data_IF_330208007620
#
_entry.id   IF_330208007620
#
_cell.length_a   1.000
_cell.length_b   1.000
_cell.length_c   1.000
_cell.angle_alpha   90.00
_cell.angle_beta   90.00
_cell.angle_gamma   90.00
#
_symmetry.space_group_name_H-M   'P 1'
#
loop_
_entity.id
_entity.type
_entity.pdbx_description
1 polymer ?
#
# COMPACT_ATOMS: atom_id res chain seq x y z
N UNK A 1 51.37 16.44 24.85
CA UNK A 1 50.29 16.55 23.58
C UNK A 1 50.16 16.59 21.84
N UNK A 2 51.55 16.69 21.86
CA UNK A 2 51.85 16.14 19.55
C UNK A 2 52.42 15.09 19.07
N UNK A 3 53.22 14.37 20.09
CA UNK A 3 53.44 12.55 19.89
C UNK A 3 52.20 11.84 19.43
N UNK A 4 50.89 12.28 20.66
CA UNK A 4 49.66 10.99 20.58
C UNK A 4 48.80 12.10 19.15
N UNK A 5 49.26 13.01 18.93
CA UNK A 5 48.69 13.20 17.49
C UNK A 5 49.25 12.71 16.16
N UNK A 6 50.22 12.69 16.06
CA UNK A 6 50.98 11.93 15.26
C UNK A 6 50.67 10.60 15.30
N UNK A 7 50.57 9.71 16.06
CA UNK A 7 50.36 8.28 16.40
C UNK A 7 49.22 7.78 15.43
N UNK A 8 48.28 8.97 16.54
CA UNK A 8 46.79 8.71 15.74
C UNK A 8 46.78 9.23 13.97
N UNK A 9 47.67 10.19 13.83
CA UNK A 9 47.53 10.45 12.46
C UNK A 9 48.05 9.53 11.06
N UNK A 10 49.36 8.73 11.84
CA UNK A 10 49.42 7.71 11.17
C UNK A 10 48.74 6.16 11.73
N UNK A 11 48.29 6.20 12.51
CA UNK A 11 47.07 4.89 12.75
C UNK A 11 46.00 5.25 11.34
N UNK A 12 45.64 6.48 11.49
CA UNK A 12 44.25 6.05 11.09
C UNK A 12 44.83 6.57 9.18
N UNK A 13 46.32 7.38 8.97
CA UNK A 13 46.46 6.78 7.48
C UNK A 13 46.82 5.32 7.06
N UNK A 14 47.63 4.32 7.88
CA UNK A 14 47.93 2.88 7.82
C UNK A 14 46.36 2.13 7.50
N UNK A 15 45.29 2.77 8.73
CA UNK A 15 43.99 1.94 8.04
C UNK A 15 43.27 2.86 6.62
N UNK A 16 43.23 4.07 6.31
CA UNK A 16 42.48 4.10 4.85
C UNK A 16 43.24 3.34 4.07
N UNK A 17 44.55 3.40 4.22
CA UNK A 17 45.29 2.70 2.74
C UNK A 17 45.36 0.62 3.33
N UNK A 18 44.85 0.42 4.00
CA UNK A 18 44.68 -1.02 4.44
C UNK A 18 43.25 -1.37 3.99
N UNK A 19 42.15 -0.46 3.86
CA UNK A 19 40.87 0.04 4.06
C UNK A 19 40.78 -0.16 2.34
N UNK A 20 41.62 0.89 1.54
CA UNK A 20 41.69 1.01 0.18
C UNK A 20 41.76 0.13 -0.63
N UNK A 21 43.02 -0.49 0.40
CA UNK A 21 43.82 -2.03 -0.51
C UNK A 21 43.20 -3.14 -0.72
N UNK A 22 42.10 -3.25 0.10
CA UNK A 22 41.26 -4.68 0.61
C UNK A 22 39.96 -4.05 0.02
N UNK A 23 39.60 -3.23 -0.45
CA UNK A 23 38.24 -3.00 -1.20
C UNK A 23 38.55 -3.16 -2.83
N UNK A 24 39.51 -2.52 -3.18
CA UNK A 24 40.43 -2.93 -4.40
C UNK A 24 40.73 -4.69 -4.28
N UNK A 25 41.12 -5.13 -4.00
CA UNK A 25 41.38 -6.45 -4.29
C UNK A 25 39.51 -7.72 -3.89
N UNK A 26 39.14 -7.09 -3.45
CA UNK A 26 37.70 -8.05 -3.53
C UNK A 26 36.85 -7.52 -4.83
N UNK A 27 37.24 -5.79 -4.97
CA UNK A 27 36.26 -5.48 -6.69
C UNK A 27 36.97 -6.29 -8.04
N UNK A 28 38.37 -6.83 -7.51
CA UNK A 28 38.98 -7.57 -8.77
C UNK A 28 38.45 -8.70 -8.61
N UNK A 29 38.41 -9.61 -7.53
CA UNK A 29 38.30 -11.02 -7.94
C UNK A 29 36.93 -11.22 -8.30
N UNK A 30 35.76 -10.15 -7.52
CA UNK A 30 34.06 -9.88 -8.17
C UNK A 30 34.48 -10.16 -9.11
N UNK A 31 35.48 -9.21 -9.93
CA UNK A 31 35.15 -8.58 -11.92
C UNK A 31 35.58 -9.87 -12.10
N UNK A 32 36.92 -11.13 -11.74
CA UNK A 32 36.65 -11.92 -12.28
C UNK A 32 35.95 -13.52 -12.50
N UNK A 33 35.82 -13.40 -11.52
CA UNK A 33 34.24 -14.45 -10.94
C UNK A 33 33.02 -14.28 -12.07
N UNK A 34 32.69 -13.11 -12.35
CA UNK A 34 32.24 -12.54 -13.37
C UNK A 34 32.39 -12.84 -14.87
N UNK A 35 33.19 -12.42 -15.06
CA UNK A 35 33.83 -12.96 -16.90
C UNK A 35 33.72 -14.71 -16.51
N UNK A 36 34.43 -15.21 -15.91
CA UNK A 36 34.76 -16.81 -15.96
C UNK A 36 32.90 -17.14 -15.98
N UNK A 37 32.09 -17.03 -14.98
CA UNK A 37 30.68 -17.04 -15.51
C UNK A 37 29.57 -17.03 -16.56
N UNK A 38 30.16 -15.75 -17.03
CA UNK A 38 29.45 -15.25 -18.43
C UNK A 38 29.97 -16.31 -19.66
N UNK A 39 31.50 -16.58 -19.89
CA UNK A 39 32.23 -17.32 -20.18
C UNK A 39 31.72 -18.62 -20.32
N UNK A 40 31.12 -19.27 -19.29
CA UNK A 40 31.14 -20.42 -18.96
C UNK A 40 29.43 -20.45 -19.45
N UNK A 41 28.66 -19.69 -19.60
CA UNK A 41 27.50 -19.39 -20.12
C UNK A 41 27.66 -19.69 -21.26
N UNK A 42 28.18 -19.08 -22.07
CA UNK A 42 28.44 -19.05 -23.86
C UNK A 42 28.75 -20.54 -23.96
N UNK A 43 29.49 -21.19 -23.50
CA UNK A 43 30.10 -22.11 -23.40
C UNK A 43 28.97 -23.57 -23.76
N UNK A 44 27.99 -23.40 -22.59
CA UNK A 44 26.85 -24.05 -22.40
C UNK A 44 26.14 -23.88 -23.51
N UNK A 45 25.59 -22.60 -23.38
CA UNK A 45 24.89 -22.19 -24.80
C UNK A 45 25.18 -22.97 -26.17
N UNK A 46 26.07 -22.79 -26.26
CA UNK A 46 26.61 -23.16 -27.59
C UNK A 46 26.79 -24.72 -27.64
N UNK A 47 26.95 -25.35 -26.65
CA UNK A 47 26.34 -26.93 -26.36
C UNK A 47 24.88 -27.09 -26.55
N UNK A 48 24.20 -26.07 -25.92
CA UNK A 48 22.65 -26.45 -26.19
C UNK A 48 22.30 -26.40 -27.69
N UNK A 49 22.98 -25.57 -28.77
CA UNK A 49 22.39 -24.96 -29.80
C UNK A 49 23.22 -26.04 -31.07
N UNK A 50 24.57 -26.74 -30.13
CA UNK A 50 24.93 -27.82 -30.98
C UNK A 50 24.00 -29.02 -31.00
N UNK A 51 23.79 -29.38 -29.78
CA UNK A 51 22.59 -30.55 -29.28
C UNK A 51 21.63 -29.91 -30.21
N UNK A 52 20.59 -29.50 -30.21
CA UNK A 52 19.56 -28.93 -31.35
C UNK A 52 19.68 -28.53 -32.73
N UNK A 53 20.85 -28.30 -33.42
CA UNK A 53 21.24 -28.69 -34.04
C UNK A 53 21.37 -30.41 -34.59
N UNK A 54 22.07 -31.14 -34.07
CA UNK A 54 22.40 -32.46 -34.08
C UNK A 54 20.81 -33.33 -33.83
N UNK A 55 19.84 -32.97 -33.09
CA UNK A 55 18.74 -33.25 -33.42
C UNK A 55 18.16 -32.98 -34.70
N UNK A 56 17.93 -31.68 -35.22
CA UNK A 56 17.60 -31.62 -36.23
C UNK A 56 17.75 -32.16 -37.85
N UNK A 57 19.14 -32.24 -37.37
CA UNK A 57 20.01 -33.06 -38.54
C UNK A 57 19.65 -34.77 -38.57
N UNK A 58 19.47 -35.39 -37.40
CA UNK A 58 18.92 -36.76 -36.98
C UNK A 58 17.41 -36.56 -37.21
N UNK A 59 16.76 -35.53 -37.24
CA UNK A 59 15.71 -35.97 -37.81
C UNK A 59 14.82 -35.94 -39.17
N UNK A 60 15.91 -34.82 -39.90
CA UNK A 60 15.61 -34.87 -41.27
C UNK A 60 16.48 -35.91 -41.66
N UNK A 61 16.99 -37.05 -41.04
CA UNK A 61 17.65 -37.92 -42.00
C UNK A 61 17.12 -39.06 -41.85
N UNK A 62 15.52 -39.41 -40.71
CA UNK A 62 14.68 -40.17 -40.50
C UNK A 62 13.54 -39.74 -41.83
N UNK A 63 13.22 -38.38 -41.89
CA UNK A 63 12.49 -37.88 -42.37
C UNK A 63 12.58 -38.32 -44.14
N UNK A 64 13.79 -38.48 -44.49
CA UNK A 64 14.59 -38.61 -45.66
C UNK A 64 14.31 -39.94 -45.94
N UNK A 65 14.67 -41.06 -45.25
CA UNK A 65 14.75 -42.72 -45.11
C UNK A 65 13.43 -42.84 -45.59
N UNK A 66 12.38 -42.57 -44.39
CA UNK A 66 10.55 -42.52 -44.38
C UNK A 66 10.45 -42.12 -46.55
N UNK A 67 10.64 -40.72 -46.35
CA UNK A 67 10.12 -40.57 -48.14
C UNK A 67 10.86 -41.42 -48.91
N UNK A 68 12.18 -42.17 -48.99
CA UNK A 68 12.99 -43.08 -49.39
C UNK A 68 12.13 -44.24 -49.96
N UNK A 69 11.98 -44.44 -48.57
CA UNK A 69 10.83 -46.21 -48.55
C UNK A 69 9.76 -45.57 -49.24
N UNK A 70 8.96 -44.53 -49.45
CA UNK A 70 7.91 -44.03 -49.41
C UNK A 70 7.81 -43.82 -51.18
N UNK A 71 9.03 -43.79 -51.75
CA UNK A 71 9.46 -43.74 -53.95
C UNK A 71 9.64 -44.94 -54.20
N UNK A 72 9.94 -46.13 -53.90
CA UNK A 72 10.14 -47.36 -54.39
C UNK A 72 8.71 -48.46 -54.56
N UNK A 73 7.97 -48.14 -55.45
CA UNK A 73 6.44 -48.79 -55.97
C UNK A 73 6.65 -50.24 -56.09
N UNK A 74 7.63 -50.56 -55.84
CA UNK A 74 7.49 -52.43 -56.03
C UNK A 74 7.99 -53.61 -54.43
N UNK A 75 6.36 -53.33 -54.27
CA UNK A 75 5.92 -54.73 -53.49
C UNK A 75 4.31 -53.92 -53.03
N UNK A 76 3.71 -55.23 -53.62
CA UNK A 76 1.95 -54.22 -53.98
C UNK A 76 1.50 -54.18 -52.32
N UNK A 77 0.30 -53.34 -52.43
CA UNK A 77 -0.28 -53.63 -51.57
C UNK A 77 -0.97 -53.61 -49.90
N UNK A 78 -1.36 -52.77 -49.33
CA UNK A 78 -3.05 -53.30 -48.95
C UNK A 78 -3.05 -51.81 -47.80
N UNK A 79 -4.48 -50.65 -48.05
CA UNK A 79 -5.21 -50.13 -47.69
C UNK A 79 -4.43 -49.14 -46.72
N UNK A 80 -4.76 -47.91 -46.54
CA UNK A 80 -4.77 -46.52 -46.00
C UNK A 80 -5.14 -46.55 -44.69
N UNK A 81 -4.81 -45.45 -44.16
CA UNK A 81 -4.62 -45.14 -42.45
C UNK A 81 -6.05 -45.02 -41.86
N UNK A 82 -6.15 -45.90 -40.89
CA UNK A 82 -7.12 -45.69 -39.56
C UNK A 82 -6.17 -45.84 -38.87
N UNK A 83 -6.93 -44.58 -37.70
CA UNK A 83 -6.86 -45.04 -36.49
C UNK A 83 -5.44 -44.85 -35.32
N UNK A 84 -5.47 -43.89 -34.82
CA UNK A 84 -5.58 -43.73 -33.40
C UNK A 84 -4.39 -43.94 -32.06
N UNK A 85 -3.87 -43.20 -31.51
CA UNK A 85 -3.62 -43.18 -30.15
C UNK A 85 -3.46 -44.28 -29.50
N UNK A 86 -2.13 -45.09 -29.30
CA UNK A 86 -2.16 -45.90 -28.16
C UNK A 86 -1.98 -45.34 -27.14
N UNK A 87 -2.56 -45.18 -25.85
CA UNK A 87 -2.65 -45.21 -25.11
C UNK A 87 -2.12 -46.48 -24.12
N UNK A 88 -0.60 -46.50 -24.18
CA UNK A 88 -0.22 -47.49 -23.20
C UNK A 88 -1.44 -48.17 -21.84
N UNK A 89 -2.17 -49.37 -21.97
CA UNK A 89 -2.60 -50.48 -20.77
C UNK A 89 -1.42 -51.47 -20.59
N UNK A 90 -0.64 -51.64 -19.70
CA UNK A 90 -0.40 -52.68 -19.03
C UNK A 90 -1.01 -53.58 -18.71
N UNK A 91 -1.19 -54.74 -19.44
CA UNK A 91 -1.51 -56.17 -18.62
C UNK A 91 -1.42 -57.54 -19.33
N UNK A 92 -0.28 -57.87 -18.35
CA UNK A 92 -0.03 -59.56 -17.91
C UNK A 92 -0.76 -60.31 -18.84
N UNK A 93 0.17 -61.13 -19.34
CA UNK A 93 -0.20 -62.09 -19.79
C UNK A 93 0.15 -63.61 -19.85
N UNK A 94 0.14 -64.28 -18.72
CA UNK A 94 0.78 -65.23 -18.46
C UNK A 94 1.11 -66.16 -19.58
N UNK A 95 2.41 -67.05 -19.79
CA UNK A 95 2.69 -68.04 -20.65
C UNK A 95 2.05 -68.83 -20.63
N UNK A 96 1.11 -69.70 -21.81
CA UNK A 96 0.69 -70.98 -21.91
C UNK A 96 1.28 -71.75 -22.89
N UNK A 97 1.78 -72.80 -22.22
CA UNK A 97 2.47 -74.03 -22.90
C UNK A 97 1.46 -74.85 -23.98
N UNK A 98 1.95 -75.04 -25.13
CA UNK A 98 0.95 -76.29 -25.55
C UNK A 98 2.09 -77.02 -26.65
N UNK A 99 2.49 -78.06 -26.68
CA UNK A 99 3.10 -79.01 -27.08
C UNK A 99 2.44 -79.56 -28.40
N UNK A 100 2.97 -79.69 -29.79
CA UNK A 100 2.23 -80.50 -30.98
C UNK A 100 2.53 -82.09 -30.16
N UNK A 101 1.13 -82.85 -30.21
CA UNK A 101 1.00 -84.69 -30.21
C UNK A 101 1.15 -84.81 -31.73
N UNK A 102 2.13 -85.67 -31.89
CA UNK A 102 2.27 -87.05 -32.68
C UNK A 102 0.67 -87.45 -32.86
N UNK A 103 0.46 -87.36 -34.29
CA UNK A 103 -0.11 -88.57 -35.01
C UNK A 103 0.54 -89.12 -36.27
N UNK A 104 0.65 -90.53 -35.49
CA UNK A 104 1.28 -91.56 -36.48
C UNK A 104 0.26 -92.43 -37.24
N UNK A 105 -0.32 -92.88 -38.29
CA UNK A 105 -0.72 -94.01 -38.43
C UNK A 105 -0.66 -94.01 -40.27
N UNK A 106 0.53 -95.26 -40.26
CA UNK A 106 0.28 -96.15 -41.92
C UNK A 106 -0.38 -96.20 -42.46
N UNK A 107 -0.06 -96.24 -44.42
CA UNK A 107 -0.49 -97.28 -45.15
C UNK A 107 0.18 -97.45 -46.67
N UNK A 108 0.88 -98.08 -46.68
CA UNK A 108 1.45 -98.47 -47.83
C UNK A 108 0.19 -99.15 -48.77
N UNK A 109 0.09 -98.44 -50.04
CA UNK A 109 0.24 -99.57 -51.30
C UNK A 109 0.34 -98.67 -52.85
N UNK A 110 1.35 -99.36 -53.79
CA UNK A 110 0.75 -98.99 -54.90
C UNK A 110 0.86 -97.65 -55.60
N UNK A 111 1.84 -97.56 -55.99
CA UNK A 111 2.21 -96.59 -57.66
C UNK A 111 3.59 -95.79 -57.13
N UNK A 112 4.44 -96.18 -57.82
CA UNK A 112 5.68 -96.38 -58.15
C UNK A 112 6.39 -94.88 -58.74
N UNK A 113 5.40 -94.89 -59.83
CA UNK A 113 5.48 -94.04 -60.82
C UNK A 113 4.94 -92.15 -60.27
N UNK A 114 3.80 -92.20 -59.65
CA UNK A 114 3.25 -91.07 -58.98
C UNK A 114 3.75 -90.51 -57.69
N UNK A 115 4.60 -91.48 -56.83
CA UNK A 115 5.12 -90.70 -55.61
C UNK A 115 6.15 -90.02 -55.55
N UNK A 116 6.66 -90.22 -56.85
CA UNK A 116 8.05 -89.36 -57.09
C UNK A 116 7.52 -87.85 -57.44
N UNK A 117 6.62 -87.94 -58.12
CA UNK A 117 5.59 -86.48 -58.29
C UNK A 117 4.88 -85.84 -57.16
N UNK A 118 4.39 -87.01 -56.27
CA UNK A 118 3.86 -86.25 -55.40
C UNK A 118 4.83 -85.84 -54.09
N UNK A 119 5.43 -86.15 -54.32
CA UNK A 119 7.25 -86.27 -52.81
C UNK A 119 7.33 -85.09 -53.55
N UNK A 120 7.45 -84.81 -54.71
CA UNK A 120 8.62 -83.58 -55.35
C UNK A 120 7.21 -82.07 -55.11
N UNK A 121 6.03 -82.69 -55.08
CA UNK A 121 5.08 -81.29 -54.86
C UNK A 121 5.24 -81.58 -53.88
N UNK A 122 5.03 -82.01 -52.42
CA UNK A 122 4.97 -81.64 -51.29
C UNK A 122 6.53 -81.29 -50.65
N UNK A 123 7.59 -81.63 -51.35
CA UNK A 123 8.95 -80.77 -51.08
C UNK A 123 8.92 -79.54 -51.66
N UNK A 124 7.99 -78.93 -52.71
CA UNK A 124 8.25 -78.04 -53.40
C UNK A 124 7.09 -76.96 -52.37
N UNK A 125 6.31 -77.58 -51.93
CA UNK A 125 5.17 -77.05 -50.95
C UNK A 125 6.13 -76.55 -49.13
N UNK A 126 6.87 -77.43 -48.67
CA UNK A 126 7.60 -77.38 -47.84
C UNK A 126 8.56 -76.44 -47.71
N UNK A 127 9.21 -76.29 -49.93
CA UNK A 127 10.17 -75.33 -49.68
C UNK A 127 9.47 -73.85 -49.84
N UNK A 128 8.27 -73.55 -50.08
CA UNK A 128 7.92 -72.12 -50.45
C UNK A 128 7.08 -71.80 -49.03
N UNK A 129 6.52 -73.13 -48.00
CA UNK A 129 6.28 -72.60 -46.76
C UNK A 129 7.45 -71.99 -46.02
N UNK A 130 8.49 -72.46 -46.26
CA UNK A 130 9.74 -72.30 -45.48
C UNK A 130 10.72 -71.10 -46.20
N UNK A 131 10.57 -71.05 -47.20
CA UNK A 131 10.70 -69.52 -48.00
C UNK A 131 9.37 -68.51 -47.52
N UNK A 132 8.17 -68.69 -47.57
CA UNK A 132 7.40 -67.88 -46.91
C UNK A 132 7.22 -67.89 -45.62
N UNK A 133 8.22 -68.68 -44.17
CA UNK A 133 8.17 -68.35 -43.26
C UNK A 133 9.14 -67.61 -43.12
N UNK A 134 10.42 -67.86 -43.93
CA UNK A 134 11.90 -66.95 -43.88
C UNK A 134 11.22 -65.48 -44.20
N UNK A 135 10.49 -65.37 -45.52
CA UNK A 135 10.03 -63.83 -45.48
C UNK A 135 9.67 -63.13 -44.57
N UNK A 136 8.42 -63.98 -43.79
CA UNK A 136 7.46 -63.48 -42.17
C UNK A 136 8.45 -63.20 -41.53
N UNK A 137 9.50 -63.81 -41.08
CA UNK A 137 10.47 -63.11 -40.39
C UNK A 137 11.22 -62.30 -40.80
N UNK A 138 11.70 -62.26 -41.74
CA UNK A 138 12.54 -60.77 -42.31
C UNK A 138 11.98 -59.64 -42.37
N UNK A 139 10.95 -59.63 -42.56
CA UNK A 139 9.85 -58.41 -42.68
C UNK A 139 9.23 -58.31 -40.93
N UNK A 140 9.24 -59.46 -40.75
CA UNK A 140 8.99 -59.05 -38.83
C UNK A 140 10.54 -58.25 -38.54
N UNK A 141 11.67 -58.97 -38.51
CA UNK A 141 12.83 -58.42 -37.93
C UNK A 141 12.95 -56.85 -38.67
N UNK A 142 12.88 -56.79 -39.89
CA UNK A 142 13.07 -55.19 -40.34
C UNK A 142 12.32 -54.15 -39.54
N UNK A 143 10.71 -54.57 -39.57
CA UNK A 143 10.09 -54.23 -38.41
C UNK A 143 10.49 -53.73 -37.12
N UNK A 144 11.35 -54.59 -36.24
CA UNK A 144 11.74 -54.24 -35.12
C UNK A 144 13.04 -53.70 -35.16
N UNK A 145 14.07 -53.57 -36.28
CA UNK A 145 14.84 -53.15 -36.44
C UNK A 145 14.71 -51.41 -36.66
N UNK A 146 13.56 -51.19 -37.10
CA UNK A 146 12.60 -50.23 -36.94
C UNK A 146 12.04 -49.33 -35.73
N UNK A 147 11.68 -50.24 -35.18
CA UNK A 147 11.31 -49.95 -33.71
C UNK A 147 12.44 -49.33 -32.72
N UNK A 148 13.25 -50.46 -32.99
CA UNK A 148 14.64 -49.97 -32.01
C UNK A 148 15.21 -48.91 -32.32
N UNK A 149 15.06 -48.10 -33.35
CA UNK A 149 15.81 -47.00 -34.14
C UNK A 149 15.16 -46.21 -33.92
N UNK A 150 13.68 -45.96 -34.06
CA UNK A 150 12.99 -44.73 -33.16
C UNK A 150 13.31 -45.33 -31.53
N UNK A 151 13.27 -45.88 -30.86
CA UNK A 151 13.45 -46.14 -29.24
C UNK A 151 14.88 -45.55 -28.87
N UNK A 152 15.68 -45.78 -29.85
CA UNK A 152 16.93 -45.45 -28.93
C UNK A 152 16.37 -43.84 -29.48
N UNK A 153 16.02 -43.40 -30.58
CA UNK A 153 15.78 -41.44 -31.00
C UNK A 153 15.44 -40.96 -29.93
N UNK A 154 14.29 -41.85 -29.75
CA UNK A 154 13.21 -41.41 -28.08
C UNK A 154 14.09 -41.39 -27.11
N UNK A 155 15.24 -42.25 -26.75
CA UNK A 155 16.00 -42.29 -25.89
C UNK A 155 17.18 -41.19 -25.46
N UNK A 156 17.72 -41.21 -26.90
CA UNK A 156 18.32 -39.52 -26.94
C UNK A 156 18.20 -38.59 -26.65
N UNK A 157 16.33 -38.06 -27.41
CA UNK A 157 15.64 -36.53 -26.94
C UNK A 157 15.60 -36.53 -25.49
N UNK A 158 15.66 -38.02 -24.82
CA UNK A 158 15.10 -37.62 -23.71
C UNK A 158 16.44 -37.66 -22.49
N UNK A 159 16.97 -38.16 -23.03
CA UNK A 159 18.67 -37.80 -22.12
C UNK A 159 19.09 -36.81 -22.53
N UNK A 160 18.97 -36.07 -23.56
CA UNK A 160 19.32 -34.27 -23.76
C UNK A 160 18.55 -33.65 -23.04
N UNK A 161 17.29 -33.79 -23.23
CA UNK A 161 16.14 -33.18 -22.17
C UNK A 161 16.22 -33.38 -20.33
N UNK A 162 16.78 -34.49 -20.26
CA UNK A 162 17.63 -34.60 -19.12
C UNK A 162 18.55 -33.89 -18.80
N UNK A 163 19.76 -33.89 -19.66
CA UNK A 163 20.46 -32.85 -19.36
C UNK A 163 20.66 -31.17 -19.42
N UNK A 164 19.55 -30.74 -20.42
CA UNK A 164 18.91 -29.29 -20.06
C UNK A 164 18.06 -28.94 -18.54
N UNK A 165 17.55 -30.15 -18.07
CA UNK A 165 17.13 -29.43 -16.81
C UNK A 165 17.92 -29.87 -15.67
N UNK A 166 19.30 -30.69 -15.71
CA UNK A 166 20.14 -30.91 -14.78
C UNK A 166 20.90 -29.04 -14.86
N UNK A 167 21.24 -28.83 -16.17
CA UNK A 167 21.98 -27.71 -16.20
C UNK A 167 21.21 -26.01 -15.35
N UNK A 168 19.65 -26.38 -16.40
CA UNK A 168 18.87 -25.87 -15.55
C UNK A 168 18.68 -25.56 -13.87
N UNK A 169 19.04 -26.77 -13.22
CA UNK A 169 18.68 -26.79 -11.76
C UNK A 169 19.85 -26.36 -11.34
N UNK A 170 21.32 -26.62 -11.90
CA UNK A 170 22.47 -26.32 -11.89
C UNK A 170 22.88 -24.03 -11.86
N UNK A 171 22.04 -24.08 -12.66
CA UNK A 171 21.45 -21.97 -12.62
C UNK A 171 21.27 -21.91 -11.40
N UNK A 172 19.86 -22.50 -11.22
CA UNK A 172 18.83 -21.97 -10.52
C UNK A 172 19.71 -22.13 -8.65
N UNK A 173 20.42 -23.23 -8.29
CA UNK A 173 21.64 -23.56 -7.39
C UNK A 173 22.90 -22.47 -7.04
N UNK A 174 23.04 -22.02 -8.36
CA UNK A 174 24.12 -20.73 -8.53
C UNK A 174 23.69 -19.67 -7.75
N UNK A 175 22.18 -18.91 -8.36
CA UNK A 175 21.38 -17.93 -8.08
C UNK A 175 20.79 -17.88 -6.45
N UNK A 176 20.47 -18.84 -5.95
CA UNK A 176 20.12 -19.72 -4.75
C UNK A 176 21.17 -18.94 -3.74
N UNK A 177 22.11 -19.50 -4.43
CA UNK A 177 23.80 -18.79 -3.13
C UNK A 177 23.98 -17.44 -3.55
N UNK A 178 23.75 -16.83 -4.53
CA UNK A 178 24.01 -15.28 -5.17
C UNK A 178 22.99 -14.38 -3.76
N UNK A 179 22.26 -15.24 -3.91
CA UNK A 179 21.02 -14.67 -3.36
C UNK A 179 21.12 -14.61 -2.04
N UNK A 180 21.53 -15.56 -1.59
CA UNK A 180 22.09 -15.73 -0.31
C UNK A 180 22.98 -14.86 0.30
N UNK A 181 23.57 -14.74 -0.50
CA UNK A 181 25.18 -14.07 -0.16
C UNK A 181 24.71 -12.59 0.20
N UNK A 182 23.61 -11.99 -0.79
CA UNK A 182 23.10 -10.83 -1.08
C UNK A 182 22.46 -10.51 0.27
N UNK A 183 21.66 -11.38 0.65
CA UNK A 183 20.67 -11.24 1.76
C UNK A 183 21.91 -11.24 3.12
N UNK A 184 22.86 -11.70 3.49
CA UNK A 184 23.79 -11.38 4.36
C UNK A 184 24.77 -10.36 4.09
N UNK A 185 24.54 -9.79 2.96
CA UNK A 185 25.56 -8.80 3.27
C UNK A 185 23.98 -7.90 3.14
N UNK A 186 22.98 -7.81 2.96
CA UNK A 186 22.14 -6.92 3.55
C UNK A 186 21.95 -6.87 5.18
N UNK A 187 21.98 -8.09 5.64
CA UNK A 187 21.94 -7.92 6.74
C UNK A 187 23.13 -7.24 8.00
N UNK A 188 24.46 -7.65 7.11
CA UNK A 188 25.30 -7.01 8.11
C UNK A 188 24.94 -5.47 7.80
N UNK A 189 24.66 -5.20 6.80
CA UNK A 189 24.48 -3.68 6.42
C UNK A 189 23.47 -2.90 7.40
N UNK A 190 22.74 -3.01 7.72
CA UNK A 190 20.94 -2.92 8.33
C UNK A 190 21.70 -3.17 9.80
N UNK A 191 22.46 -3.88 10.37
CA UNK A 191 23.10 -4.45 11.45
C UNK A 191 23.75 -3.13 12.01
N UNK A 192 24.66 -3.23 11.39
CA UNK A 192 25.63 -1.52 10.91
C UNK A 192 24.81 -0.06 10.90
N UNK A 193 23.70 -0.01 10.70
CA UNK A 193 22.61 0.92 10.67
C UNK A 193 22.08 1.10 11.94
N UNK A 194 21.62 -0.06 12.41
CA UNK A 194 21.15 -0.08 13.50
C UNK A 194 22.32 0.00 14.78
N UNK A 195 23.32 -0.49 14.58
CA UNK A 195 24.10 0.37 15.80
C UNK A 195 24.44 1.81 15.61
N UNK A 196 24.20 2.36 14.55
CA UNK A 196 24.73 3.87 13.78
C UNK A 196 23.60 4.63 14.94
N UNK A 197 22.76 4.44 14.50
CA UNK A 197 21.12 4.98 15.15
C UNK A 197 21.33 5.02 17.06
N UNK A 198 21.32 3.82 17.32
CA UNK A 198 21.56 3.06 18.87
C UNK A 198 22.92 4.34 19.18
N UNK A 199 23.75 4.48 18.59
CA UNK A 199 25.05 4.90 19.00
C UNK A 199 24.72 6.96 18.96
N UNK A 200 23.88 7.45 17.81
CA UNK A 200 23.41 8.71 17.81
C UNK A 200 22.44 9.08 18.78
N UNK A 201 21.04 8.19 19.41
CA UNK A 201 20.02 8.07 19.76
C UNK A 201 21.36 8.32 21.32
N UNK A 202 21.81 7.47 21.79
CA UNK A 202 22.50 7.83 23.02
C UNK A 202 23.40 8.83 23.33
N UNK A 203 23.72 9.39 21.87
CA UNK A 203 24.21 10.28 22.21
C UNK A 203 23.49 12.12 22.43
N UNK A 204 22.62 11.44 21.63
CA UNK A 204 20.90 12.25 22.01
C UNK A 204 20.61 12.29 23.25
N UNK A 205 20.83 11.68 23.82
CA UNK A 205 20.23 10.82 25.01
C UNK A 205 20.88 11.60 26.13
N UNK A 206 22.46 11.78 26.12
CA UNK A 206 23.48 12.40 26.84
C UNK A 206 23.89 14.03 26.59
N UNK A 207 23.51 14.20 25.88
CA UNK A 207 23.13 15.78 25.17
C UNK A 207 21.85 16.42 26.20
N UNK A 208 20.94 15.81 25.92
CA UNK A 208 19.48 15.46 27.09
C UNK A 208 19.85 16.18 28.07
N UNK A 209 20.26 15.30 29.00
CA UNK A 209 20.57 14.76 30.11
C UNK A 209 21.37 16.10 30.41
N UNK A 210 22.63 16.62 29.71
CA UNK A 210 23.50 17.65 29.75
C UNK A 210 22.97 18.87 29.93
N UNK A 211 21.65 19.22 28.78
CA UNK A 211 20.61 20.45 28.52
C UNK A 211 20.06 20.22 30.06
N UNK A 212 19.56 19.37 30.64
CA UNK A 212 18.46 19.32 31.64
C UNK A 212 19.55 19.67 33.08
N UNK A 213 21.10 19.17 33.16
CA UNK A 213 21.91 19.32 34.00
C UNK A 213 22.03 20.73 34.73
N UNK A 214 22.08 21.54 33.53
CA UNK A 214 22.40 22.82 33.05
C UNK A 214 21.33 23.94 32.84
N UNK A 215 20.04 23.31 33.39
CA UNK A 215 18.83 23.89 33.45
C UNK A 215 17.92 24.23 32.29
N UNK A 216 18.27 23.80 31.35
CA UNK A 216 17.71 23.79 29.62
C UNK A 216 16.30 22.35 29.65
N UNK A 217 15.48 23.52 29.20
CA UNK A 217 14.07 22.48 29.07
C UNK A 217 13.71 22.77 27.70
N UNK A 218 13.20 21.33 26.81
CA UNK A 218 12.98 21.86 25.68
C UNK A 218 11.59 22.60 25.53
N UNK A 219 11.20 23.18 25.00
CA UNK A 219 9.83 24.03 24.94
C UNK A 219 9.15 23.95 23.65
N UNK A 220 7.76 23.59 23.62
CA UNK A 220 7.21 23.07 21.68
C UNK A 220 6.87 21.73 21.98
N UNK A 221 6.88 21.02 22.93
CA UNK A 221 6.12 19.73 23.08
C UNK A 221 5.17 19.60 23.95
N UNK A 222 4.28 19.82 23.31
CA UNK A 222 2.40 19.72 24.13
C UNK A 222 2.13 18.85 23.42
N UNK A 223 2.08 18.14 24.40
CA UNK A 223 1.64 16.90 24.00
C UNK A 223 -0.01 16.71 23.20
N UNK A 224 0.04 16.16 22.31
CA UNK A 224 -1.36 15.70 21.48
C UNK A 224 -2.68 15.53 22.78
N UNK A 225 -3.08 16.37 22.82
CA UNK A 225 -4.66 15.85 22.89
C UNK A 225 -5.85 15.39 22.15
N UNK A 226 -5.61 14.88 22.13
CA UNK A 226 -6.43 13.99 20.82
C UNK A 226 -7.98 14.24 21.00
N UNK A 227 -8.53 15.41 20.81
CA UNK A 227 -9.99 15.86 20.73
C UNK A 227 -10.06 15.39 19.65
N UNK A 228 -10.57 14.57 18.96
CA UNK A 228 -11.42 14.23 17.85
C UNK A 228 -12.47 14.78 17.62
N UNK A 229 -12.47 16.27 17.25
CA UNK A 229 -13.41 17.04 15.96
C UNK A 229 -12.71 17.58 14.71
N UNK A 230 -13.51 16.77 13.75
CA UNK A 230 -14.08 17.43 12.53
C UNK A 230 -13.46 18.45 11.57
N UNK A 231 -13.20 18.24 10.50
CA UNK A 231 -13.17 18.86 9.02
C UNK A 231 -12.62 20.26 9.37
N UNK A 232 -11.70 20.62 9.28
CA UNK A 232 -11.09 21.69 8.48
C UNK A 232 -9.92 21.56 7.56
N UNK A 233 -10.05 22.07 5.98
CA UNK A 233 -8.99 22.12 5.19
C UNK A 233 -7.84 23.60 5.91
N UNK A 234 -6.82 22.99 5.99
CA UNK A 234 -5.85 24.33 6.29
C UNK A 234 -4.46 23.25 6.57
N UNK A 235 -2.88 23.90 5.86
CA UNK A 235 -1.67 22.82 5.74
C UNK A 235 -1.68 22.89 6.91
N UNK A 236 -0.51 21.69 7.20
CA UNK A 236 -0.09 21.15 8.50
C UNK A 236 0.74 21.88 9.72
N UNK A 237 -0.32 22.27 10.93
CA UNK A 237 0.18 22.87 11.69
C UNK A 237 0.90 22.09 12.29
N UNK A 238 1.81 21.20 12.14
CA UNK A 238 2.54 19.74 12.41
C UNK A 238 3.83 20.34 12.16
N UNK A 239 4.14 21.10 10.72
CA UNK A 239 5.94 21.52 10.30
C UNK A 239 6.17 22.64 11.55
N UNK A 240 5.28 23.36 11.54
CA UNK A 240 5.37 24.78 11.54
C UNK A 240 5.68 24.75 13.43
N UNK A 241 4.83 24.17 14.17
CA UNK A 241 4.93 23.15 15.73
C UNK A 241 6.93 22.89 15.84
N UNK A 242 7.02 21.88 14.85
CA UNK A 242 8.61 21.40 15.00
C UNK A 242 9.57 22.71 14.63
N UNK A 243 9.30 23.45 13.87
CA UNK A 243 10.23 24.71 13.57
C UNK A 243 10.25 25.60 14.30
N UNK A 244 9.35 25.01 15.55
CA UNK A 244 9.26 26.55 16.66
C UNK A 244 9.67 25.53 18.11
N UNK A 245 10.13 25.14 17.73
CA UNK A 245 10.57 23.73 19.19
C UNK A 245 12.14 25.11 19.59
N UNK A 246 12.09 25.22 21.06
CA UNK A 246 13.28 26.04 21.23
C UNK A 246 14.09 25.09 22.23
N UNK A 247 15.14 25.16 23.04
CA UNK A 247 16.04 24.74 23.92
C UNK A 247 15.80 25.93 24.66
N UNK A 248 15.47 26.25 25.88
CA UNK A 248 15.02 27.63 26.39
C UNK A 248 15.82 27.26 28.22
N UNK A 249 16.28 28.06 28.66
CA UNK A 249 16.50 28.28 30.14
C UNK A 249 14.86 27.88 31.25
N UNK A 250 15.03 27.07 32.30
CA UNK A 250 14.35 26.66 33.04
C UNK A 250 13.30 28.24 33.69
N UNK A 251 13.80 28.99 34.19
CA UNK A 251 13.45 30.51 34.32
C UNK A 251 12.63 31.14 32.99
N UNK A 252 13.11 30.73 31.69
CA UNK A 252 12.64 31.52 30.64
C UNK A 252 11.45 30.77 30.56
N UNK A 253 11.67 29.26 30.83
CA UNK A 253 10.77 28.44 30.30
C UNK A 253 9.20 28.77 31.31
N UNK A 254 9.40 28.62 32.72
CA UNK A 254 8.43 29.26 33.46
C UNK A 254 8.19 30.64 32.93
N UNK A 255 8.47 31.85 32.68
CA UNK A 255 7.85 32.84 32.47
C UNK A 255 7.32 32.26 30.96
N UNK A 256 7.63 31.86 30.33
CA UNK A 256 6.70 31.78 28.94
C UNK A 256 5.76 30.81 29.02
N UNK A 257 5.71 29.54 30.11
CA UNK A 257 4.38 29.11 30.80
C UNK A 257 3.25 30.29 31.26
N UNK A 258 3.65 31.11 31.91
CA UNK A 258 2.95 32.57 32.26
C UNK A 258 2.10 33.25 31.20
N UNK A 259 2.59 33.07 30.35
CA UNK A 259 2.17 33.91 29.27
C UNK A 259 0.89 33.11 28.24
N UNK A 260 0.56 32.24 28.74
CA UNK A 260 -0.29 31.05 28.50
C UNK A 260 0.17 30.40 27.42
N UNK A 261 -1.18 29.02 26.71
CA UNK A 261 -0.50 28.31 26.31
C UNK A 261 0.06 28.47 24.27
N UNK A 262 0.39 27.86 24.02
CA UNK A 262 0.63 28.40 22.37
C UNK A 262 1.98 27.99 21.43
N UNK A 263 2.67 27.88 20.71
CA UNK A 263 3.90 28.09 20.38
C UNK A 263 5.08 28.83 20.82
N UNK A 264 5.72 28.54 20.85
CA UNK A 264 7.39 29.76 21.68
C UNK A 264 7.50 30.53 21.05
N UNK A 265 6.79 30.77 19.62
CA UNK A 265 6.67 32.74 18.97
C UNK A 265 5.84 33.13 19.40
N UNK A 266 4.92 32.71 19.93
CA UNK A 266 3.37 33.63 20.20
C UNK A 266 3.93 33.43 21.91
N UNK A 267 4.15 32.85 22.32
CA UNK A 267 4.45 33.46 23.74
C UNK A 267 5.47 34.65 24.14
N UNK A 268 6.31 34.26 22.75
CA UNK A 268 7.28 35.57 23.05
C UNK A 268 6.85 36.33 22.55
N UNK A 269 6.40 36.66 21.30
CA UNK A 269 5.37 37.66 20.90
C UNK A 269 4.35 38.33 22.11
N UNK A 270 3.82 38.04 22.68
CA UNK A 270 2.60 38.57 24.19
C UNK A 270 3.61 38.81 24.96
N UNK A 271 4.71 38.00 25.28
CA UNK A 271 5.61 38.56 26.79
C UNK A 271 6.53 39.95 25.79
N UNK A 272 6.63 40.33 24.80
CA UNK A 272 7.33 41.13 24.41
C UNK A 272 6.12 42.10 24.33
N UNK A 273 4.93 42.08 23.70
CA UNK A 273 4.01 43.44 23.79
C UNK A 273 3.71 43.88 25.20
N UNK A 274 3.61 42.48 26.53
CA UNK A 274 3.45 43.23 27.72
C UNK A 274 4.53 43.88 28.23
N UNK A 275 5.81 43.78 27.96
CA UNK A 275 7.00 44.52 28.13
C UNK A 275 6.78 45.87 27.73
N UNK A 276 6.29 45.75 26.03
CA UNK A 276 6.49 47.56 25.38
C UNK A 276 4.94 48.18 26.41
N UNK A 277 4.27 47.42 26.62
CA UNK A 277 3.17 48.51 27.61
C UNK A 277 3.44 48.87 28.83
N UNK A 278 4.24 47.72 29.44
CA UNK A 278 4.52 48.12 30.89
C UNK A 278 5.81 49.50 30.32
N UNK A 279 6.90 49.21 29.40
CA UNK A 279 7.65 50.41 29.01
C UNK A 279 6.55 51.64 28.79
N UNK A 280 5.74 51.74 27.89
CA UNK A 280 5.10 52.62 27.74
C UNK A 280 4.41 53.52 29.08
N UNK A 281 3.91 52.74 29.83
CA UNK A 281 3.02 53.38 31.50
C UNK A 281 4.34 54.06 32.33
N UNK A 282 5.28 53.30 32.01
CA UNK A 282 6.57 53.98 33.05
C UNK A 282 7.23 55.23 32.35
N UNK A 283 7.51 55.36 31.00
CA UNK A 283 7.71 56.59 29.86
C UNK A 283 6.67 57.25 30.69
N UNK A 284 5.43 57.18 30.64
CA UNK A 284 4.29 58.09 30.95
C UNK A 284 4.27 58.88 32.48
N UNK A 285 4.59 57.60 33.06
CA UNK A 285 4.89 57.95 34.74
C UNK A 285 6.04 59.02 34.88
N UNK A 286 7.28 58.78 34.06
CA UNK A 286 8.39 59.49 34.47
C UNK A 286 8.18 61.00 33.47
N UNK A 287 7.11 61.25 32.66
CA UNK A 287 7.18 62.37 32.11
C UNK A 287 6.10 63.29 33.10
N UNK A 288 5.21 62.40 33.58
CA UNK A 288 4.27 62.73 34.46
C UNK A 288 5.32 63.55 35.91
N UNK A 289 6.11 62.66 36.41
CA UNK A 289 6.79 63.10 37.49
C UNK A 289 7.69 64.77 36.89
N UNK A 290 8.25 64.28 35.47
CA UNK A 290 9.21 65.80 35.45
C UNK A 290 8.08 67.07 35.43
N UNK A 291 7.01 66.68 34.93
CA UNK A 291 6.35 67.84 34.52
C UNK A 291 5.84 68.25 36.04
N UNK A 292 5.50 67.66 37.00
CA UNK A 292 5.29 68.20 38.58
C UNK A 292 6.53 69.17 39.05
N UNK A 293 7.77 68.21 38.95
CA UNK A 293 8.83 68.63 39.18
C UNK A 293 9.18 70.30 38.37
N UNK A 294 8.75 70.33 37.28
CA UNK A 294 8.57 71.62 36.58
C UNK A 294 7.55 72.89 37.21
N UNK A 295 6.41 72.22 37.37
CA UNK A 295 5.33 72.61 38.30
C UNK A 295 5.48 73.63 39.25
N UNK A 296 6.41 72.97 40.17
CA UNK A 296 6.60 73.01 41.25
C UNK A 296 8.10 74.47 41.77
N UNK A 297 8.35 73.84 40.56
CA UNK A 297 9.30 75.26 40.48
C UNK A 297 9.19 76.87 39.85
N UNK A 298 8.16 76.62 39.13
CA UNK A 298 7.51 77.95 38.61
C UNK A 298 6.49 78.63 39.77
N UNK A 299 5.72 77.63 40.78
CA UNK A 299 4.99 77.95 41.89
C UNK A 299 5.78 78.75 42.72
N UNK A 300 6.94 78.47 43.04
CA UNK A 300 7.91 79.43 43.84
C UNK A 300 7.94 80.67 43.47
N UNK A 301 8.33 81.43 42.44
CA UNK A 301 8.54 82.34 41.19
C UNK A 301 7.48 83.76 41.09
N UNK A 302 6.47 83.33 41.25
CA UNK A 302 5.20 83.97 40.70
C UNK A 302 4.51 84.72 41.88
N UNK A 303 5.03 84.62 43.12
CA UNK A 303 4.07 85.23 44.63
C UNK A 303 4.11 86.89 44.76
N UNK A 304 4.04 87.67 44.03
CA UNK A 304 3.63 89.01 44.61
C UNK A 304 2.43 89.65 44.25
N UNK A 305 1.64 89.03 45.24
CA UNK A 305 -0.38 89.13 45.61
C UNK A 305 -1.01 89.45 44.44
N UNK A 306 -0.57 90.47 43.86
CA UNK A 306 -1.14 91.35 42.74
C UNK A 306 -1.69 90.54 41.41
N UNK A 307 -0.93 89.59 41.21
CA UNK A 307 -0.57 88.52 40.22
C UNK A 307 -1.56 87.29 40.90
N UNK A 308 -1.36 86.90 41.65
CA UNK A 308 -2.40 85.78 42.29
C UNK A 308 -4.05 86.19 42.36
N UNK A 309 -4.10 87.35 42.51
CA UNK A 309 -5.38 87.98 43.12
C UNK A 309 -6.21 87.53 41.55
N UNK A 310 -5.28 88.17 40.76
CA UNK A 310 -5.51 88.29 38.84
C UNK A 310 -6.08 86.87 38.36
N UNK A 311 -5.06 86.18 38.48
CA UNK A 311 -5.03 84.74 38.49
C UNK A 311 -6.36 84.03 39.10
N UNK A 312 -6.66 84.41 40.51
CA UNK A 312 -7.13 83.45 41.20
C UNK A 312 -8.92 83.77 40.33
N UNK A 313 -8.98 85.29 39.83
CA UNK A 313 -9.90 85.79 38.89
C UNK A 313 -10.01 85.16 37.76
N UNK A 314 -9.12 85.25 36.98
CA UNK A 314 -9.11 84.32 35.45
C UNK A 314 -9.26 83.08 35.60
N UNK A 315 -9.13 82.25 36.84
CA UNK A 315 -9.43 80.73 37.20
C UNK A 315 -10.97 80.57 37.57
N UNK A 316 -11.28 82.38 38.39
CA UNK A 316 -12.78 81.62 38.58
C UNK A 316 -13.29 81.43 37.28
N UNK A 317 -13.28 82.54 36.33
CA UNK A 317 -13.83 82.21 35.05
C UNK A 317 -13.88 81.74 34.28
N UNK A 318 -12.61 81.12 34.03
CA UNK A 318 -12.49 79.57 33.39
C UNK A 318 -12.96 78.01 34.21
N UNK A 319 -13.28 78.40 35.28
CA UNK A 319 -14.14 77.67 35.85
C UNK A 319 -15.61 77.70 35.95
N UNK A 320 -16.29 79.19 36.30
CA UNK A 320 -17.67 79.22 35.50
C UNK A 320 -18.19 79.36 34.07
N UNK A 321 -17.08 78.96 33.23
CA UNK A 321 -17.45 78.72 31.97
C UNK A 321 -17.06 77.41 31.56
N UNK A 322 -16.13 76.32 32.29
CA UNK A 322 -16.15 75.03 32.08
C UNK A 322 -17.50 74.78 32.61
N UNK A 323 -18.02 75.27 34.06
CA UNK A 323 -19.29 74.66 34.45
C UNK A 323 -20.45 74.78 33.52
N UNK A 324 -20.63 75.67 33.42
CA UNK A 324 -21.47 76.11 32.27
C UNK A 324 -21.46 74.96 31.19
N UNK A 325 -20.53 74.72 30.49
CA UNK A 325 -20.47 74.04 29.22
C UNK A 325 -20.66 72.30 29.60
N UNK A 326 -20.29 71.97 31.23
CA UNK A 326 -20.52 70.55 31.78
C UNK A 326 -22.22 70.82 32.16
N UNK A 327 -22.93 72.04 32.40
CA UNK A 327 -24.12 71.83 32.30
C UNK A 327 -24.97 72.07 31.17
N UNK A 328 -24.56 72.56 30.26
CA UNK A 328 -25.20 72.41 28.96
C UNK A 328 -24.82 70.93 28.74
N UNK A 329 -23.82 70.29 28.43
CA UNK A 329 -23.70 69.00 28.10
C UNK A 329 -24.42 68.16 28.64
N UNK A 330 -24.58 68.27 30.31
CA UNK A 330 -25.71 67.59 31.09
C UNK A 330 -26.63 67.50 31.07
N UNK A 331 -27.26 68.57 30.30
CA UNK A 331 -29.01 69.08 29.91
C UNK A 331 -29.01 68.41 28.42
N UNK A 332 -28.35 68.33 27.76
CA UNK A 332 -27.83 67.12 26.32
C UNK A 332 -28.31 65.80 26.73
N UNK A 333 -27.36 65.62 27.30
CA UNK A 333 -27.28 64.13 28.06
C UNK A 333 -28.72 63.55 28.69
N UNK A 334 -28.77 64.41 29.51
CA UNK A 334 -30.35 64.28 30.23
C UNK A 334 -31.68 64.02 29.00
N UNK A 335 -31.71 65.09 27.86
CA UNK A 335 -32.51 65.31 26.73
C UNK A 335 -32.27 63.25 26.17
N UNK A 336 -31.00 63.21 25.58
CA UNK A 336 -30.71 62.33 25.33
C UNK A 336 -31.51 60.59 25.75
N UNK A 337 -30.52 60.69 27.43
CA UNK A 337 -31.20 59.76 28.18
C UNK A 337 -32.72 59.47 28.11
N UNK A 338 -33.51 60.60 27.92
CA UNK A 338 -35.07 60.37 28.10
C UNK A 338 -35.71 60.07 27.16
N UNK A 339 -35.45 60.42 25.52
CA UNK A 339 -35.62 59.71 24.56
C UNK A 339 -35.44 58.14 24.15
N UNK A 340 -34.25 57.82 24.77
CA UNK A 340 -33.96 56.16 24.68
C UNK A 340 -34.31 55.57 25.54
N UNK A 341 -34.66 56.28 26.93
CA UNK A 341 -35.83 55.60 27.59
C UNK A 341 -37.54 55.33 27.13
N UNK A 342 -37.93 56.48 26.34
CA UNK A 342 -38.84 56.71 25.64
C UNK A 342 -39.13 55.18 24.61
N UNK A 343 -37.74 54.85 23.82
CA UNK A 343 -37.65 53.78 22.74
C UNK A 343 -37.25 52.49 23.63
N UNK A 344 -37.03 52.55 24.49
CA UNK A 344 -36.83 51.40 25.57
C UNK A 344 -37.78 50.81 25.99
N UNK A 345 -38.86 51.44 26.55
CA UNK A 345 -40.23 51.36 26.33
C UNK A 345 -40.76 50.95 25.78
N UNK A 346 -41.15 51.47 24.33
CA UNK A 346 -41.74 50.77 23.25
C UNK A 346 -40.92 49.74 22.82
N UNK A 347 -39.98 49.63 22.85
CA UNK A 347 -39.50 47.98 22.15
C UNK A 347 -39.49 47.23 23.01
N UNK A 348 -39.65 47.56 24.51
CA UNK A 348 -39.92 46.27 25.32
C UNK A 348 -41.52 46.07 25.33
N UNK A 349 -42.50 47.14 25.31
CA UNK A 349 -43.91 46.63 24.66
C UNK A 349 -44.00 45.82 23.59
N UNK A 350 -43.37 46.23 22.44
CA UNK A 350 -43.31 45.39 21.06
C UNK A 350 -42.93 43.83 21.09
N UNK A 351 -41.34 43.73 22.13
CA UNK A 351 -41.50 42.24 22.14
C UNK A 351 -42.29 41.99 23.06
N UNK A 352 -42.74 42.12 24.08
CA UNK A 352 -44.20 41.72 24.94
C UNK A 352 -45.06 41.56 23.92
N UNK A 353 -45.58 42.08 22.94
CA UNK A 353 -46.41 42.00 21.80
C UNK A 353 -46.12 40.34 21.41
N UNK A 354 -45.07 40.63 20.60
CA UNK A 354 -44.88 39.69 19.92
C UNK A 354 -44.40 38.17 20.55
N UNK A 355 -44.03 38.10 21.71
CA UNK A 355 -44.46 36.92 22.19
C UNK A 355 -45.84 36.21 23.12
N UNK A 356 -46.60 37.06 23.63
CA UNK A 356 -48.38 36.99 23.20
C UNK A 356 -48.57 36.52 21.71
N UNK A 357 -48.40 36.93 20.75
CA UNK A 357 -48.88 36.43 19.54
C UNK A 357 -47.90 34.51 19.33
N UNK A 358 -46.80 35.08 19.66
CA UNK A 358 -46.17 33.61 19.66
C UNK A 358 -46.78 32.58 20.50
N UNK A 359 -46.97 33.03 21.87
CA UNK A 359 -47.69 31.95 22.73
C UNK A 359 -49.09 31.28 22.09
N UNK A 360 -49.82 32.52 21.28
CA UNK A 360 -51.13 32.07 20.91
C UNK A 360 -50.90 30.84 19.04
N UNK A 361 -49.94 31.42 19.00
CA UNK A 361 -49.44 30.78 17.61
C UNK A 361 -49.09 29.49 17.83
N UNK A 362 -48.70 29.19 19.06
CA UNK A 362 -47.79 27.51 19.71
C UNK A 362 -49.08 26.93 20.13
N UNK A 363 -50.32 27.89 20.88
CA UNK A 363 -51.50 27.46 21.24
C UNK A 363 -52.35 26.51 19.62
N UNK A 364 -52.65 27.22 18.85
CA UNK A 364 -53.31 26.93 17.82
C UNK A 364 -52.39 25.65 17.05
N UNK A 365 -51.34 25.86 16.82
CA UNK A 365 -50.44 24.81 16.10
C UNK A 365 -50.57 23.24 16.62
N UNK A 366 -50.86 23.26 18.19
CA UNK A 366 -50.94 22.34 19.05
C UNK A 366 -52.58 21.72 18.83
N UNK A 367 -53.58 22.91 18.44
CA UNK A 367 -54.60 22.81 18.23
C UNK A 367 -54.83 21.82 17.02
N UNK A 368 -54.36 22.64 15.81
CA UNK A 368 -54.08 21.97 14.60
C UNK A 368 -53.60 20.60 14.64
N UNK A 369 -52.38 20.38 14.93
CA UNK A 369 -51.75 18.90 15.08
C UNK A 369 -52.63 18.00 16.09
N UNK A 370 -53.75 18.24 17.22
CA UNK A 370 -54.53 17.72 17.33
C UNK A 370 -55.66 16.87 16.10
N UNK A 371 -55.90 18.25 15.89
CA UNK A 371 -57.34 17.83 15.15
C UNK A 371 -56.52 17.21 13.38
N UNK A 372 -55.20 17.45 13.08
CA UNK A 372 -54.40 16.78 11.97
C UNK A 372 -54.82 14.80 12.46
N UNK A 373 -54.17 15.15 13.58
CA UNK A 373 -54.08 13.27 14.08
C UNK A 373 -55.31 12.53 14.23
N UNK A 374 -57.17 13.37 15.04
CA UNK A 374 -57.83 13.04 14.86
C UNK A 374 -58.82 12.85 13.56
N UNK A 375 -58.22 13.45 12.27
CA UNK A 375 -58.42 13.24 11.32
C UNK A 375 -57.50 12.22 10.61
N UNK A 376 -56.33 12.18 10.93
CA UNK A 376 -55.69 11.02 10.48
C UNK A 376 -56.49 9.30 10.85
N UNK A 377 -56.24 9.25 12.04
CA UNK A 377 -56.90 8.15 12.88
C UNK A 377 -58.62 7.91 12.11
N UNK A 378 -59.07 9.10 11.34
CA UNK A 378 -60.51 8.59 11.41
C UNK A 378 -60.03 8.15 9.59
N UNK A 379 -59.08 8.29 8.81
CA UNK A 379 -58.91 8.20 8.04
C UNK A 379 -58.72 6.27 7.83
N UNK A 380 -57.36 6.11 8.98
CA UNK A 380 -57.01 5.29 8.91
C UNK A 380 -58.10 4.18 9.31
N UNK A 381 -59.26 4.48 10.50
CA UNK A 381 -60.31 3.68 10.30
C UNK A 381 -61.75 3.52 8.94
N UNK A 382 -61.48 4.24 8.39
CA UNK A 382 -62.10 4.56 6.96
C UNK A 382 -61.38 3.44 6.19
N UNK A 383 -60.16 3.48 5.96
CA UNK A 383 -59.25 2.61 4.82
C UNK A 383 -59.63 1.10 5.74
N UNK A 384 -59.49 1.15 6.77
CA UNK A 384 -59.71 -0.52 7.14
C UNK A 384 -61.02 -1.22 7.08
N UNK A 385 -62.04 0.15 7.13
CA UNK A 385 -63.63 -0.44 6.60
C UNK A 385 -63.33 -0.62 5.32
N UNK A 386 -63.14 0.31 4.72
CA UNK A 386 -62.87 -0.14 2.94
C UNK A 386 -62.33 -1.37 2.96
N UNK A 387 -60.86 -1.47 3.28
CA UNK A 387 -60.33 -3.07 2.97
C UNK A 387 -61.44 -4.11 3.19
N UNK A 388 -61.94 -4.04 4.69
CA UNK A 388 -63.41 -5.13 4.75
C UNK A 388 -64.46 -5.11 3.66
N UNK A 389 -64.75 -3.96 3.71
CA UNK A 389 -65.80 -4.33 2.47
C UNK A 389 -65.35 -5.15 1.07
N UNK A 390 -64.37 -4.03 0.65
CA UNK A 390 -63.32 -4.69 -0.66
C UNK A 390 -63.25 -6.37 -0.46
N UNK A 391 -62.69 -6.74 0.32
CA UNK A 391 -62.48 -8.46 1.10
C UNK A 391 -63.92 -8.88 0.88
N UNK A 392 -65.35 -8.81 1.06
CA UNK A 392 -66.43 -9.12 1.46
C UNK A 392 -66.95 -8.76 -0.33
N UNK A 393 -66.75 -7.53 -1.11
CA UNK A 393 -66.92 -7.77 -1.88
C UNK A 393 -66.25 -8.97 -2.98
N UNK A 394 -64.90 -8.76 -2.83
CA UNK A 394 -64.06 -10.15 -3.62
C UNK A 394 -64.79 -11.55 -3.47
N UNK A 395 -64.92 -12.24 -2.17
CA UNK A 395 -65.64 -13.36 -1.41
C UNK A 395 -67.12 -13.46 -2.35
N UNK A 396 -67.91 -12.55 -2.20
CA UNK A 396 -69.61 -12.14 -3.11
C UNK A 396 -68.86 -12.48 -4.36
N UNK A 397 -68.14 -11.64 -4.70
CA UNK A 397 -67.64 -12.12 -6.93
C UNK A 397 -67.15 -13.48 -7.12
N UNK A 398 -66.01 -13.88 -6.08
CA UNK A 398 -65.78 -15.51 -5.97
C UNK A 398 -67.01 -16.54 -6.09
N UNK A 399 -67.74 -16.27 -4.83
CA UNK A 399 -69.40 -16.95 -4.56
C UNK A 399 -70.36 -16.95 -5.67
N UNK A 400 -70.36 -16.02 -6.49
CA UNK A 400 -71.20 -15.70 -7.71
C UNK A 400 -70.45 -16.36 -8.97
N UNK A 401 -69.01 -15.90 -9.08
CA UNK A 401 -68.28 -16.51 -10.01
C UNK A 401 -68.63 -18.18 -10.19
N UNK A 402 -68.49 -18.92 -8.97
CA UNK A 402 -68.32 -20.55 -8.73
C UNK A 402 -69.76 -21.09 -8.79
N UNK A 403 -70.80 -20.14 -8.43
CA UNK A 403 -72.81 -20.81 -8.89
C UNK A 403 -72.47 -20.52 -10.46
N UNK A 404 -72.14 -19.41 -11.15
CA UNK A 404 -71.71 -19.34 -12.61
C UNK A 404 -71.59 -20.85 -13.30
N UNK A 405 -70.65 -21.24 -12.58
CA UNK A 405 -69.28 -22.83 -12.62
C UNK A 405 -70.51 -23.62 -12.42
N UNK A 406 -71.76 -23.26 -11.74
CA UNK A 406 -72.44 -25.03 -11.18
C UNK A 406 -73.86 -24.84 -12.00
N UNK A 407 -74.03 -23.79 -12.78
CA UNK A 407 -74.99 -23.21 -13.90
C UNK A 407 -74.42 -23.77 -14.94
#
# INVERSE_FOLDING_TARGET
>A
MESQNRLRSRNQSHKTETQQQSSGIMNKEEGLDLISAEEAEVRISAKRQARFEARNMRMKEIEKKRKEEEKDPTSGNTSGPDSTLIKEEKRNQQRNYSSPRKSSSDCSSEGESENYNSNVRDLKIELKELEEKFRKTMVTNAGLDNEKSSLVYQIDLLKDRLEERDELHSLVKKELREKHRQVELLKKSHDDAERSVRLLQAQLDEQCLLLTERGFVKVGSTELIDTNDDDTIFPPKEEQEKRTRGIVSNETAHILSACGSGPLDLQIKRLAEERNDLQDTVGRLKLDLEEQKTNNLKLERLTSEEDAEKEAKRLIDEYKFKFQKCEQDSATLATNVARLETQVVRFKTAAETAERSEHELKAERRKLQRELRESSTRIDELETSNKHLEARLAKLKTAKSNLLKEL
#
